data_IF_739695894637
#
_entry.id   IF_739695894637
#
_cell.length_a   1.000
_cell.length_b   1.000
_cell.length_c   1.000
_cell.angle_alpha   90.00
_cell.angle_beta   90.00
_cell.angle_gamma   90.00
#
_symmetry.space_group_name_H-M   'P 1'
#
loop_
_entity.id
_entity.type
_entity.pdbx_description
1 polymer ?
#
# COMPACT_ATOMS: atom_id res chain seq x y z
N UNK A 1 -0.30 12.13 -14.81
CA UNK A 1 0.45 11.84 -13.80
C UNK A 1 1.38 11.45 -14.29
N UNK A 2 2.34 11.91 -13.05
CA UNK A 2 4.13 11.62 -13.74
C UNK A 2 4.75 10.76 -12.46
N UNK A 3 5.30 9.88 -12.95
CA UNK A 3 5.45 8.89 -11.52
C UNK A 3 6.71 8.48 -11.75
N UNK A 4 7.73 7.94 -11.01
CA UNK A 4 8.90 7.54 -11.00
C UNK A 4 8.96 5.84 -11.60
N UNK A 5 9.86 5.46 -12.65
CA UNK A 5 9.94 3.99 -12.87
C UNK A 5 11.44 3.72 -12.66
N UNK A 6 10.82 2.85 -11.36
CA UNK A 6 12.32 1.90 -11.37
C UNK A 6 12.73 1.15 -12.43
N UNK A 7 12.68 1.07 -13.43
CA UNK A 7 13.18 0.48 -14.88
C UNK A 7 13.78 1.77 -15.49
N UNK A 8 13.42 2.84 -16.01
CA UNK A 8 14.24 3.83 -16.51
C UNK A 8 15.07 4.70 -15.53
N UNK A 9 14.57 4.94 -14.22
CA UNK A 9 14.96 5.78 -13.04
C UNK A 9 14.54 6.92 -13.59
N UNK A 10 13.64 7.03 -14.41
CA UNK A 10 12.95 8.28 -14.81
C UNK A 10 11.72 8.70 -13.99
N UNK A 11 11.10 9.79 -14.19
CA UNK A 11 9.78 10.02 -14.19
C UNK A 11 9.28 10.14 -15.38
N UNK A 12 8.04 8.82 -15.76
CA UNK A 12 7.22 8.30 -16.72
C UNK A 12 5.61 9.03 -16.86
N UNK A 13 5.32 9.73 -17.45
CA UNK A 13 3.83 10.35 -17.64
C UNK A 13 2.99 8.58 -17.98
N UNK A 14 1.76 8.80 -17.12
CA UNK A 14 1.02 8.07 -17.27
C UNK A 14 -0.76 8.28 -18.01
N UNK A 15 -0.99 8.59 -18.93
CA UNK A 15 -2.14 9.03 -19.36
C UNK A 15 -3.43 7.89 -19.85
N UNK A 16 -2.82 6.95 -19.44
CA UNK A 16 -3.93 5.72 -20.35
C UNK A 16 -5.35 5.80 -19.91
N UNK A 17 -6.26 5.72 -20.66
CA UNK A 17 -7.88 6.24 -20.36
C UNK A 17 -8.39 5.04 -19.60
N UNK A 18 -7.68 3.89 -19.24
CA UNK A 18 -8.25 2.78 -18.09
C UNK A 18 -6.55 2.79 -17.43
N UNK A 19 -6.16 3.08 -16.56
CA UNK A 19 -4.83 2.87 -15.67
C UNK A 19 -5.04 1.55 -14.82
N UNK A 20 -4.60 0.41 -14.87
CA UNK A 20 -4.13 -0.76 -14.34
C UNK A 20 -3.14 -0.48 -13.15
N UNK A 21 -3.20 -1.11 -11.95
CA UNK A 21 -2.44 -0.97 -11.02
C UNK A 21 -2.64 -3.13 -10.59
N UNK A 22 -1.01 -2.77 -10.29
CA UNK A 22 -1.15 -4.43 -10.38
C UNK A 22 -0.01 -4.09 -8.62
N UNK A 23 -0.30 -4.98 -7.35
CA UNK A 23 0.52 -4.47 -6.72
C UNK A 23 0.82 -6.11 -6.04
N UNK A 24 1.94 -6.49 -5.62
CA UNK A 24 2.47 -7.77 -5.62
C UNK A 24 1.67 -8.15 -3.68
N UNK A 25 1.18 -8.71 -3.43
CA UNK A 25 0.13 -9.21 -2.16
C UNK A 25 0.84 -9.88 -1.33
N UNK A 26 0.36 -10.54 0.04
CA UNK A 26 1.17 -11.27 0.90
C UNK A 26 1.16 -12.28 0.46
N UNK A 27 2.46 -13.48 1.40
CA UNK A 27 1.86 -14.50 1.13
C UNK A 27 1.42 -14.94 2.87
N UNK A 28 0.42 -15.53 2.70
CA UNK A 28 -0.67 -15.84 3.96
C UNK A 28 -0.47 -16.73 4.69
N UNK A 29 0.67 -17.09 5.75
CA UNK A 29 1.23 -17.80 6.33
C UNK A 29 1.44 -17.34 7.79
N UNK A 30 1.25 -16.09 7.93
CA UNK A 30 1.57 -15.64 9.42
C UNK A 30 0.38 -13.73 8.80
N UNK A 31 0.41 -12.73 10.34
CA UNK A 31 -0.25 -11.87 10.01
C UNK A 31 1.25 -10.79 9.28
N UNK A 32 0.49 -9.82 8.69
CA UNK A 32 1.48 -8.84 7.92
C UNK A 32 2.38 -7.88 8.79
N UNK A 33 3.55 -7.44 8.30
CA UNK A 33 4.22 -6.64 9.44
C UNK A 33 3.92 -5.33 8.90
N UNK A 34 4.66 -4.40 9.09
CA UNK A 34 4.58 -2.70 8.96
C UNK A 34 4.98 -2.46 7.78
N UNK A 35 6.21 -3.23 7.28
CA UNK A 35 7.19 -3.03 5.95
C UNK A 35 5.95 -3.87 4.39
N UNK A 36 4.84 -4.53 5.06
CA UNK A 36 3.94 -4.78 3.88
C UNK A 36 2.82 -4.08 3.83
N UNK A 37 2.75 -2.69 4.95
CA UNK A 37 1.72 -2.09 4.84
C UNK A 37 2.05 -1.06 3.63
N UNK A 38 3.23 -0.84 3.86
CA UNK A 38 3.53 0.55 3.22
C UNK A 38 3.33 0.28 1.90
N UNK A 39 3.63 -0.61 0.77
CA UNK A 39 2.56 -0.78 -0.69
C UNK A 39 1.59 -0.65 -0.73
N UNK A 40 0.79 -1.02 0.15
CA UNK A 40 -0.53 -0.98 0.20
C UNK A 40 -0.92 0.03 0.66
N UNK A 41 -0.38 1.31 1.55
CA UNK A 41 -0.65 2.26 2.00
C UNK A 41 -0.91 3.60 0.73
N UNK A 42 0.88 3.09 0.30
CA UNK A 42 0.91 4.28 -0.49
C UNK A 42 0.09 3.86 -2.25
N UNK A 43 -0.19 2.51 -2.55
CA UNK A 43 -1.07 2.64 -3.90
C UNK A 43 -2.23 2.92 -3.87
N UNK A 44 -2.91 2.70 -2.04
CA UNK A 44 -4.32 3.17 -1.67
C UNK A 44 -4.01 5.07 -1.89
N UNK A 45 -3.31 5.15 -1.96
CA UNK A 45 -3.19 6.93 -1.97
C UNK A 45 -3.37 7.05 -3.50
N UNK A 46 -2.67 6.69 -4.20
CA UNK A 46 -2.95 6.56 -5.69
C UNK A 46 -4.15 6.31 -6.19
N UNK A 47 -4.39 5.20 -5.71
CA UNK A 47 -5.98 4.65 -6.30
C UNK A 47 -6.96 5.44 -5.60
N UNK A 48 -6.81 6.24 -4.55
CA UNK A 48 -8.30 7.39 -4.20
C UNK A 48 -8.08 8.32 -4.92
N UNK A 49 -7.02 9.03 -5.56
CA UNK A 49 -6.53 9.89 -6.40
C UNK A 49 -7.67 9.62 -7.57
N UNK A 50 -6.36 8.47 -8.38
CA UNK A 50 -7.20 8.29 -9.58
C UNK A 50 -9.04 8.16 -9.77
N UNK A 51 -9.57 7.93 -8.41
CA UNK A 51 -10.90 7.34 -8.01
C UNK A 51 -11.84 8.97 -8.03
N UNK A 52 -11.24 9.73 -7.09
CA UNK A 52 -11.27 10.83 -6.91
C UNK A 52 -11.59 11.59 -8.28
N UNK A 53 -10.78 11.87 -9.22
CA UNK A 53 -10.49 12.44 -10.06
C UNK A 53 -11.30 11.80 -11.59
N UNK A 54 -12.23 10.84 -10.88
CA UNK A 54 -12.85 9.54 -12.08
C UNK A 54 -12.29 9.19 -13.28
N UNK A 55 -11.23 8.52 -13.22
CA UNK A 55 -9.96 8.29 -14.29
C UNK A 55 -10.90 6.46 -13.61
N UNK A 56 -11.25 5.67 -15.14
CA UNK A 56 -11.00 4.65 -14.94
C UNK A 56 -9.59 3.85 -14.36
N UNK A 57 -10.01 2.85 -13.11
CA UNK A 57 -9.04 1.86 -12.43
C UNK A 57 -9.04 0.68 -12.44
N UNK A 58 -8.42 -0.01 -12.10
CA UNK A 58 -8.39 -1.77 -12.43
C UNK A 58 -7.07 -1.71 -11.38
N UNK A 59 -8.03 -2.55 -10.17
CA UNK A 59 -6.48 -2.12 -8.61
C UNK A 59 -6.40 -3.75 -8.73
N UNK A 60 -5.85 -4.48 -8.76
CA UNK A 60 -5.60 -6.23 -8.06
C UNK A 60 -4.33 -5.84 -7.53
N UNK A 61 -4.29 -7.00 -6.13
CA UNK A 61 -3.21 -7.37 -5.52
C UNK A 61 -3.71 -8.54 -5.13
N UNK A 62 -2.76 -10.03 -5.41
CA UNK A 62 -2.81 -10.87 -5.40
C UNK A 62 -2.61 -12.02 -4.04
N UNK A 63 -2.94 -12.89 -3.55
CA UNK A 63 -2.91 -13.75 -1.93
C UNK A 63 -1.74 -14.53 -2.74
N UNK A 64 -0.82 -14.78 -2.43
CA UNK A 64 0.17 -16.33 -2.57
C UNK A 64 -0.40 -17.09 -1.61
N UNK A 65 -1.70 -17.84 -1.60
CA UNK A 65 -1.97 -18.95 -1.21
C UNK A 65 -1.72 -20.55 -0.74
N UNK A 66 -1.04 -20.77 -1.44
CA UNK A 66 0.20 -21.70 -2.09
C UNK A 66 1.83 -21.09 -2.13
N UNK A 67 2.21 -21.59 -0.41
CA UNK A 67 3.90 -21.48 -0.70
C UNK A 67 4.33 -22.43 0.37
N UNK A 68 6.02 -22.44 0.25
CA UNK A 68 6.63 -23.19 0.95
C UNK A 68 6.17 -22.96 2.39
N UNK A 69 6.54 -21.65 2.60
CA UNK A 69 6.24 -20.90 3.79
C UNK A 69 4.59 -21.17 4.66
N UNK A 70 3.92 -21.33 3.87
CA UNK A 70 2.51 -22.15 4.11
C UNK A 70 2.35 -23.70 4.43
N UNK A 71 3.39 -24.23 4.00
CA UNK A 71 3.48 -25.52 4.16
C UNK A 71 4.61 -25.84 5.15
N UNK A 72 5.59 -25.43 5.53
CA UNK A 72 6.17 -25.54 6.56
C UNK A 72 5.64 -25.06 8.33
N UNK A 73 4.78 -23.79 7.92
CA UNK A 73 4.06 -23.69 9.02
C UNK A 73 2.87 -24.91 9.25
N UNK A 74 2.17 -25.25 8.19
CA UNK A 74 1.24 -26.07 8.06
C UNK A 74 1.63 -27.55 9.13
N UNK A 75 2.65 -27.95 8.64
CA UNK A 75 3.46 -29.41 8.91
C UNK A 75 3.91 -28.92 10.83
N UNK A 76 4.55 -27.69 10.86
CA UNK A 76 4.94 -27.40 12.41
C UNK A 76 3.89 -27.38 13.18
N UNK A 77 2.85 -26.96 13.11
CA UNK A 77 1.62 -26.54 13.67
C UNK A 77 0.34 -27.86 13.61
N UNK A 78 0.61 -28.63 12.74
CA UNK A 78 -0.45 -29.93 12.40
C UNK A 78 -1.52 -29.36 12.22
N UNK A 79 -1.11 -28.57 11.24
CA UNK A 79 -2.59 -27.39 10.11
C UNK A 79 -2.54 -28.20 8.91
N UNK A 80 -3.72 -28.19 8.59
CA UNK A 80 -4.06 -28.16 6.84
C UNK A 80 -3.63 -26.62 6.41
N UNK A 81 -2.48 -26.72 5.51
CA UNK A 81 -1.67 -25.44 4.06
C UNK A 81 -3.82 -24.45 3.97
N UNK A 82 -5.10 -24.75 3.59
CA UNK A 82 -6.16 -24.32 3.20
C UNK A 82 -6.35 -23.80 3.96
N UNK A 83 -6.60 -24.46 5.22
CA UNK A 83 -6.56 -23.75 6.93
C UNK A 83 -6.10 -22.56 7.09
N UNK A 84 -4.68 -22.90 7.49
CA UNK A 84 -3.63 -21.80 7.60
C UNK A 84 -3.74 -20.44 6.48
N UNK A 85 -3.99 -20.41 5.12
CA UNK A 85 -4.15 -19.68 4.15
C UNK A 85 -5.49 -19.31 4.53
N UNK A 86 -6.26 -19.59 4.04
CA UNK A 86 -8.04 -18.90 4.65
C UNK A 86 -8.25 -17.99 5.77
N UNK A 87 -7.62 -18.70 7.08
CA UNK A 87 -7.44 -17.74 8.28
C UNK A 87 -6.50 -16.48 8.32
N UNK A 88 -5.32 -16.78 7.56
CA UNK A 88 -4.71 -15.55 7.48
C UNK A 88 -4.98 -14.37 6.48
N UNK A 89 -5.39 -14.98 5.50
CA UNK A 89 -6.17 -14.33 4.33
C UNK A 89 -7.18 -12.88 4.89
N UNK A 90 -8.15 -13.71 5.85
CA UNK A 90 -9.42 -12.85 6.40
C UNK A 90 -8.99 -12.33 8.11
N UNK A 91 -7.66 -12.52 8.26
CA UNK A 91 -7.03 -11.82 9.12
C UNK A 91 -6.66 -10.61 8.46
N UNK A 92 -5.92 -10.46 7.08
CA UNK A 92 -5.54 -9.38 6.18
C UNK A 92 -6.49 -8.83 5.78
N UNK A 93 -7.31 -9.07 5.52
CA UNK A 93 -8.92 -8.32 5.13
C UNK A 93 -8.82 -7.73 6.00
N UNK A 94 -9.50 -8.14 7.18
CA UNK A 94 -9.35 -7.37 8.90
C UNK A 94 -8.57 -6.13 8.86
N UNK A 95 -7.05 -6.19 8.50
CA UNK A 95 -6.11 -5.30 8.28
C UNK A 95 -6.27 -4.56 7.44
N UNK A 96 -6.69 -4.33 5.89
CA UNK A 96 -7.15 -3.77 5.15
C UNK A 96 -7.76 -2.79 5.66
N UNK A 97 -9.46 -3.56 6.17
CA UNK A 97 -9.96 -2.21 6.30
C UNK A 97 -10.27 -1.10 7.61
N UNK A 98 -9.07 -2.10 8.81
CA UNK A 98 -8.99 -1.66 9.98
C UNK A 98 -7.90 -0.27 9.18
N UNK A 99 -6.88 -0.44 8.51
CA UNK A 99 -5.93 1.16 8.04
C UNK A 99 -6.73 2.01 6.19
N UNK A 100 -7.72 1.31 6.74
CA UNK A 100 -9.00 2.22 5.80
C UNK A 100 -8.21 2.24 4.26
N UNK A 101 -8.49 0.83 3.85
CA UNK A 101 -7.93 1.12 2.04
C UNK A 101 -8.68 0.63 1.63
N UNK A 102 -9.17 1.27 0.31
CA UNK A 102 -10.09 0.93 -0.26
C UNK A 102 -9.97 -0.16 -0.64
N UNK A 103 -11.13 -0.71 -1.07
CA UNK A 103 -11.17 -2.45 -2.16
C UNK A 103 -10.96 -2.22 -3.46
N UNK A 104 -10.44 -3.86 -3.45
CA UNK A 104 -9.56 -4.10 -4.76
C UNK A 104 -10.36 -5.73 -5.17
N UNK A 105 -9.27 -6.19 -5.95
CA UNK A 105 -9.65 -7.40 -6.68
C UNK A 105 -8.24 -8.11 -6.31
N UNK A 106 -8.61 -9.16 -5.01
CA UNK A 106 -7.89 -9.95 -4.61
C UNK A 106 -7.66 -11.55 -5.24
N UNK A 107 -6.99 -11.91 -6.25
CA UNK A 107 -6.90 -13.28 -6.73
C UNK A 107 -5.95 -13.80 -5.63
N UNK A 108 -6.79 -15.24 -5.64
CA UNK A 108 -5.84 -16.19 -5.14
C UNK A 108 -5.17 -17.50 -6.11
N UNK A 109 -4.11 -17.02 -5.20
CA UNK A 109 -3.38 -18.54 -6.68
C UNK A 109 -3.94 -19.64 -6.64
N UNK A 110 -4.25 -20.48 -5.80
CA UNK A 110 -5.12 -21.62 -5.61
C UNK A 110 -6.14 -21.90 -6.38
N UNK A 111 -6.99 -20.77 -6.44
CA UNK A 111 -8.32 -20.66 -7.56
C UNK A 111 -7.91 -20.50 -9.10
N UNK A 112 -6.43 -20.16 -9.35
CA UNK A 112 -6.10 -19.71 -10.77
C UNK A 112 -5.34 -20.96 -11.30
N UNK A 113 -4.81 -21.92 -10.49
CA UNK A 113 -3.72 -23.04 -10.80
C UNK A 113 -4.30 -23.47 -12.24
N UNK A 114 -5.03 -23.64 -12.78
CA UNK A 114 -5.50 -24.19 -14.46
C UNK A 114 -4.87 -23.14 -15.55
N UNK A 115 -4.59 -22.03 -14.96
CA UNK A 115 -4.13 -20.52 -15.59
C UNK A 115 -2.89 -20.62 -15.44
N UNK A 116 -2.27 -20.89 -14.38
CA UNK A 116 -0.84 -20.81 -14.21
C UNK A 116 -0.39 -22.20 -14.94
N UNK A 117 -0.69 -23.47 -14.71
CA UNK A 117 0.02 -24.09 -15.75
C UNK A 117 -0.29 -24.02 -17.18
N UNK A 118 -1.63 -23.33 -17.52
CA UNK A 118 -1.11 -22.88 -19.29
C UNK A 118 -0.20 -22.13 -19.35
N UNK A 119 -0.14 -20.84 -18.58
CA UNK A 119 1.06 -19.97 -18.66
C UNK A 119 2.12 -20.52 -18.81
N UNK A 120 2.72 -21.53 -17.83
CA UNK A 120 4.17 -22.02 -17.63
C UNK A 120 4.42 -22.91 -19.51
N UNK A 121 3.14 -23.66 -19.76
CA UNK A 121 2.99 -24.41 -20.66
C UNK A 121 3.58 -24.03 -22.07
N UNK A 122 3.02 -22.59 -22.01
CA UNK A 122 3.37 -21.68 -23.28
C UNK A 122 4.42 -20.62 -23.05
N UNK A 123 5.20 -20.68 -21.81
CA UNK A 123 7.00 -20.46 -21.65
C UNK A 123 7.80 -21.95 -22.25
N UNK A 124 7.29 -23.03 -21.86
CA UNK A 124 7.43 -24.17 -22.36
C UNK A 124 7.76 -24.27 -24.01
N UNK A 125 6.76 -23.84 -24.76
CA UNK A 125 6.82 -23.80 -26.17
C UNK A 125 7.10 -22.74 -26.57
N UNK A 126 7.66 -21.69 -25.97
CA UNK A 126 8.36 -20.48 -26.42
C UNK A 126 10.11 -20.64 -25.84
N UNK A 127 10.33 -22.05 -25.95
CA UNK A 127 11.53 -22.33 -25.54
C UNK A 127 12.15 -21.71 -24.49
N UNK A 128 11.63 -21.23 -23.84
CA UNK A 128 12.60 -20.16 -22.33
C UNK A 128 12.24 -21.30 -21.09
N UNK A 129 11.16 -22.42 -21.26
CA UNK A 129 11.02 -23.39 -20.08
C UNK A 129 12.00 -24.95 -20.27
N UNK A 130 12.98 -25.01 -19.34
CA UNK A 130 13.19 -26.57 -19.83
C UNK A 130 13.13 -27.32 -18.16
N UNK A 131 13.43 -28.83 -18.58
CA UNK A 131 13.61 -29.58 -17.61
C UNK A 131 14.71 -29.86 -16.68
N UNK A 132 14.87 -30.09 -16.04
CA UNK A 132 16.23 -30.68 -14.62
C UNK A 132 15.39 -32.04 -14.25
N UNK A 133 15.88 -33.12 -14.25
CA UNK A 133 14.53 -33.86 -14.04
C UNK A 133 12.62 -33.27 -13.58
N UNK A 134 12.48 -33.69 -13.17
CA UNK A 134 11.08 -33.40 -13.06
C UNK A 134 11.21 -31.84 -12.51
N UNK A 135 11.41 -31.24 -12.45
CA UNK A 135 11.43 -29.09 -12.73
C UNK A 135 11.59 -28.87 -13.51
N UNK A 136 10.30 -27.84 -13.76
CA UNK A 136 10.81 -26.55 -14.91
C UNK A 136 11.52 -25.98 -14.69
N UNK A 137 12.35 -25.40 -15.25
CA UNK A 137 13.20 -23.97 -15.04
C UNK A 137 12.97 -23.24 -16.34
N UNK A 138 12.74 -21.94 -16.16
CA UNK A 138 13.02 -20.38 -16.96
C UNK A 138 14.68 -20.17 -17.61
N UNK A 139 14.96 -20.25 -18.52
CA UNK A 139 16.36 -19.94 -19.59
C UNK A 139 15.92 -18.21 -19.35
N UNK A 140 16.81 -17.83 -18.68
CA UNK A 140 16.89 -16.26 -18.41
C UNK A 140 17.91 -15.94 -19.52
N UNK A 141 18.36 -16.55 -20.14
CA UNK A 141 18.91 -15.90 -21.36
C UNK A 141 17.94 -15.62 -22.39
N UNK A 142 16.97 -16.53 -22.72
CA UNK A 142 15.20 -16.11 -23.53
C UNK A 142 15.13 -14.53 -23.48
N UNK A 143 15.36 -13.76 -21.81
CA UNK A 143 14.90 -12.79 -21.77
C UNK A 143 15.59 -11.63 -22.29
N UNK A 144 16.06 -10.97 -23.15
CA UNK A 144 16.70 -10.02 -24.01
C UNK A 144 17.27 -9.06 -22.82
N UNK A 145 15.94 -8.54 -21.93
CA UNK A 145 16.61 -7.33 -21.07
C UNK A 145 16.70 -7.99 -19.49
N UNK A 146 16.58 -9.05 -19.37
CA UNK A 146 17.03 -9.66 -17.93
C UNK A 146 17.87 -8.90 -17.47
N UNK A 147 17.35 -8.43 -15.75
CA UNK A 147 18.77 -7.59 -15.15
C UNK A 147 18.27 -6.17 -15.51
N UNK A 148 17.90 -5.76 -16.26
CA UNK A 148 17.76 -4.32 -16.93
C UNK A 148 16.85 -3.57 -15.61
N UNK A 149 15.96 -4.03 -14.63
CA UNK A 149 14.79 -3.75 -13.90
C UNK A 149 15.46 -3.67 -12.57
N UNK A 150 16.51 -4.47 -12.21
CA UNK A 150 16.99 -4.02 -11.56
C UNK A 150 18.48 -3.88 -11.02
N UNK A 151 18.69 -3.33 -12.01
CA UNK A 151 20.13 -2.57 -12.99
C UNK A 151 21.53 -3.50 -12.38
N UNK A 152 21.05 -4.91 -12.14
CA UNK A 152 22.40 -6.02 -11.64
C UNK A 152 22.84 -6.22 -13.28
N UNK A 153 24.64 -6.47 -12.91
CA UNK A 153 25.02 -6.96 -13.97
C UNK A 153 25.44 -8.29 -13.35
N UNK A 154 24.46 -9.15 -14.21
CA UNK A 154 24.25 -10.92 -13.72
C UNK A 154 25.58 -11.11 -13.93
N UNK A 155 26.84 -10.85 -14.65
CA UNK A 155 27.90 -11.58 -14.69
C UNK A 155 28.57 -11.10 -13.54
N UNK A 156 28.68 -9.92 -12.75
CA UNK A 156 29.22 -9.78 -11.65
C UNK A 156 28.73 -10.11 -10.07
N UNK A 157 27.42 -10.11 -10.10
CA UNK A 157 26.88 -10.87 -9.21
C UNK A 157 27.02 -12.17 -8.40
N UNK A 158 27.47 -13.02 -9.51
CA UNK A 158 27.69 -14.65 -9.35
C UNK A 158 28.84 -14.57 -8.83
N UNK A 159 29.97 -13.79 -8.75
CA UNK A 159 30.83 -13.98 -8.06
C UNK A 159 30.46 -13.65 -6.10
N UNK A 160 29.78 -12.86 -5.89
CA UNK A 160 29.43 -12.53 -4.81
C UNK A 160 28.70 -13.05 -3.79
N UNK A 161 27.46 -13.95 -4.15
CA UNK A 161 26.52 -14.74 -3.82
C UNK A 161 27.00 -15.83 -3.74
N UNK A 162 27.10 -16.65 -2.36
CA UNK A 162 26.71 -17.90 -2.52
C UNK A 162 25.51 -18.67 -2.81
N UNK A 163 25.66 -18.99 -4.50
CA UNK A 163 24.42 -19.29 -4.70
C UNK A 163 24.61 -20.56 -4.66
N UNK A 164 23.95 -21.13 -3.92
CA UNK A 164 24.11 -23.02 -3.76
C UNK A 164 23.24 -23.37 -5.24
N UNK A 165 24.46 -23.95 -6.51
CA UNK A 165 24.50 -24.01 -7.51
C UNK A 165 23.80 -25.28 -7.69
N UNK A 166 22.48 -25.35 -8.17
CA UNK A 166 21.35 -26.94 -8.11
C UNK A 166 22.35 -27.26 -9.65
N UNK A 167 22.87 -28.24 -9.48
CA UNK A 167 23.35 -29.06 -10.84
C UNK A 167 22.50 -29.19 -12.27
N UNK A 168 23.57 -28.67 -13.19
CA UNK A 168 22.41 -28.79 -14.40
C UNK A 168 21.68 -27.41 -15.12
N UNK A 169 21.63 -26.54 -14.20
CA UNK A 169 21.35 -25.40 -14.77
C UNK A 169 22.28 -24.54 -15.67
N UNK A 170 21.61 -24.37 -16.74
CA UNK A 170 21.85 -23.39 -18.00
C UNK A 170 22.68 -22.47 -17.52
N UNK A 171 22.12 -21.53 -17.08
CA UNK A 171 22.79 -20.48 -16.52
C UNK A 171 22.35 -20.15 -14.59
N UNK A 172 23.04 -19.84 -13.42
CA UNK A 172 23.16 -19.72 -12.38
C UNK A 172 21.48 -18.65 -12.18
N UNK A 173 21.42 -17.85 -13.08
CA UNK A 173 20.04 -16.84 -12.21
C UNK A 173 18.53 -17.85 -13.18
N UNK A 174 19.03 -18.86 -13.60
CA UNK A 174 17.87 -19.71 -14.04
C UNK A 174 16.53 -20.08 -12.78
N UNK A 175 15.58 -19.38 -12.83
CA UNK A 175 14.83 -19.68 -12.03
C UNK A 175 13.58 -20.81 -12.17
N UNK A 176 12.88 -21.17 -11.08
CA UNK A 176 11.98 -22.38 -11.35
C UNK A 176 10.59 -21.30 -11.75
N UNK A 177 10.44 -22.49 -12.85
CA UNK A 177 8.59 -21.91 -13.09
C UNK A 177 8.04 -23.31 -12.26
N UNK A 178 8.52 -24.37 -12.25
CA UNK A 178 7.40 -25.18 -10.94
C UNK A 178 8.16 -26.76 -10.41
N UNK A 179 8.10 -26.46 -9.40
CA UNK A 179 8.80 -27.56 -8.36
C UNK A 179 8.12 -28.61 -8.08
N UNK A 180 8.73 -30.04 -8.48
CA UNK A 180 8.11 -30.93 -8.08
C UNK A 180 8.14 -31.28 -6.40
N UNK A 181 7.44 -31.95 -6.49
CA UNK A 181 7.06 -31.86 -4.19
C UNK A 181 6.73 -33.18 -3.98
N UNK A 182 7.17 -33.50 -3.13
CA UNK A 182 6.08 -34.55 -3.15
C UNK A 182 5.35 -34.27 -1.05
N UNK A 183 5.40 -32.83 -0.98
CA UNK A 183 4.72 -31.99 0.42
C UNK A 183 3.66 -31.09 -0.34
N UNK A 184 2.65 -30.81 0.51
CA UNK A 184 1.49 -30.04 0.69
C UNK A 184 0.86 -30.15 -0.63
N UNK A 185 0.24 -29.13 -0.77
CA UNK A 185 -0.75 -29.25 -1.85
C UNK A 185 -0.27 -29.51 -3.39
N UNK A 186 -0.62 -30.28 -4.41
CA UNK A 186 0.11 -30.16 -5.28
C UNK A 186 -1.24 -30.47 -6.38
N UNK A 187 -0.46 -30.48 -7.53
CA UNK A 187 -1.17 -30.35 -9.07
C UNK A 187 -0.43 -31.40 -9.44
N UNK A 188 -1.58 -32.24 -10.36
CA UNK A 188 -1.08 -33.03 -11.57
C UNK A 188 -0.52 -32.48 -13.05
N UNK A 189 0.18 -32.63 -13.42
CA UNK A 189 0.87 -31.72 -14.96
C UNK A 189 1.01 -32.60 -16.16
N UNK A 190 1.05 -32.45 -17.47
CA UNK A 190 1.94 -33.12 -18.30
C UNK A 190 3.15 -33.19 -18.20
N UNK A 191 3.97 -32.95 -17.15
CA UNK A 191 5.41 -32.70 -17.10
C UNK A 191 5.87 -33.25 -15.47
N UNK A 192 4.81 -33.14 -14.73
CA UNK A 192 4.83 -33.73 -13.47
C UNK A 192 3.94 -33.47 -11.99
N UNK A 193 3.61 -33.78 -10.91
CA UNK A 193 3.24 -33.74 -10.11
C UNK A 193 3.88 -32.27 -9.59
N UNK A 194 3.88 -31.35 -8.85
CA UNK A 194 3.92 -30.50 -8.24
C UNK A 194 3.45 -29.19 -8.08
N UNK A 195 4.27 -28.00 -7.96
CA UNK A 195 3.61 -26.77 -7.51
C UNK A 195 4.08 -25.83 -8.63
N UNK A 196 3.59 -24.36 -8.75
CA UNK A 196 4.39 -23.61 -9.58
C UNK A 196 5.51 -23.14 -8.52
N UNK A 197 6.50 -22.20 -9.76
CA UNK A 197 7.58 -21.08 -8.83
C UNK A 197 6.69 -19.90 -8.54
N UNK A 198 6.92 -19.55 -7.64
CA UNK A 198 6.40 -18.22 -7.01
C UNK A 198 6.12 -17.30 -8.32
N UNK A 199 7.43 -16.99 -9.09
CA UNK A 199 6.90 -15.62 -9.81
C UNK A 199 6.52 -16.05 -10.97
N UNK A 200 5.77 -17.07 -11.74
CA UNK A 200 4.65 -17.64 -12.64
C UNK A 200 3.30 -17.34 -11.84
N UNK A 201 2.75 -17.28 -10.77
CA UNK A 201 1.71 -16.99 -10.14
C UNK A 201 1.38 -15.49 -10.98
N UNK A 202 2.22 -14.43 -10.38
CA UNK A 202 1.81 -13.10 -10.41
C UNK A 202 1.56 -12.60 -12.04
N UNK A 203 3.11 -12.73 -13.00
CA UNK A 203 2.85 -12.50 -14.51
C UNK A 203 1.70 -13.45 -15.10
N UNK A 204 0.77 -14.59 -14.55
CA UNK A 204 -0.56 -15.34 -15.15
C UNK A 204 -1.54 -14.33 -14.80
N UNK A 205 -1.29 -13.83 -13.39
CA UNK A 205 -2.70 -13.42 -12.87
C UNK A 205 -3.11 -12.16 -13.23
N UNK A 206 -1.64 -11.12 -13.45
CA UNK A 206 -1.61 -9.97 -14.40
C UNK A 206 -1.88 -9.85 -15.59
N UNK A 207 -1.68 -10.96 -16.36
CA UNK A 207 -2.46 -11.58 -17.75
C UNK A 207 -3.94 -11.64 -17.67
N UNK A 208 -3.91 -12.69 -16.56
CA UNK A 208 -5.73 -12.71 -16.74
C UNK A 208 -6.16 -11.61 -16.67
N UNK A 209 -5.92 -10.51 -15.31
CA UNK A 209 -6.66 -9.91 -15.27
C UNK A 209 -6.85 -8.41 -15.75
N UNK A 210 -6.10 -8.33 -16.41
CA UNK A 210 -4.93 -6.60 -16.69
C UNK A 210 -4.93 -6.97 -18.45
N UNK A 211 -3.96 -8.41 -18.78
CA UNK A 211 -3.16 -8.27 -20.21
C UNK A 211 -1.83 -8.57 -20.26
N UNK A 212 -1.56 -8.49 -21.55
CA UNK A 212 0.20 -8.27 -21.44
C UNK A 212 1.22 -7.04 -21.22
N UNK A 213 0.41 -5.88 -20.66
CA UNK A 213 1.12 -4.95 -20.42
C UNK A 213 0.23 -4.13 -18.99
N UNK A 214 1.00 -4.11 -17.93
CA UNK A 214 -0.02 -3.45 -16.73
C UNK A 214 0.45 -1.86 -16.64
N UNK A 215 -0.34 -0.93 -16.12
CA UNK A 215 0.30 1.06 -16.20
C UNK A 215 1.12 1.01 -15.40
N UNK A 216 0.56 0.29 -13.61
CA UNK A 216 1.42 0.46 -12.82
C UNK A 216 1.61 -1.17 -12.08
N UNK A 217 3.05 -1.14 -12.02
CA UNK A 217 3.27 -2.75 -11.33
C UNK A 217 4.25 -1.96 -9.84
N UNK A 218 3.50 -2.56 -8.78
CA UNK A 218 4.22 -2.53 -7.50
C UNK A 218 4.76 -3.23 -6.43
N UNK A 219 5.15 -3.37 -5.81
CA UNK A 219 6.08 -3.59 -4.60
C UNK A 219 7.11 -3.48 -3.61
N UNK A 220 7.03 -4.05 -2.31
CA UNK A 220 8.48 -4.18 -1.94
C UNK A 220 10.39 -3.63 -2.48
N UNK A 221 10.77 -2.96 -2.42
CA UNK A 221 11.88 -2.43 -2.65
C UNK A 221 13.13 -4.07 -3.05
N UNK A 222 12.31 -5.25 -2.40
CA UNK A 222 12.62 -6.19 -2.29
C UNK A 222 12.52 -7.30 -2.78
N UNK A 223 11.54 -7.06 -3.56
CA UNK A 223 11.01 -7.85 -4.74
C UNK A 223 10.95 -7.34 -6.09
N UNK A 224 12.17 -5.86 -6.02
CA UNK A 224 12.70 -5.66 -6.99
C UNK A 224 13.80 -7.09 -8.03
N UNK A 225 14.51 -7.18 -7.12
CA UNK A 225 15.20 -8.61 -7.60
C UNK A 225 14.82 -9.93 -6.34
N UNK A 226 14.78 -11.12 -6.77
CA UNK A 226 14.33 -11.37 -8.55
C UNK A 226 13.27 -11.63 -8.74
N UNK A 227 12.27 -11.14 -7.52
CA UNK A 227 10.72 -11.40 -8.33
C UNK A 227 10.14 -10.33 -9.63
N UNK A 228 10.35 -9.06 -9.85
CA UNK A 228 10.05 -8.30 -10.65
C UNK A 228 10.64 -8.77 -11.48
N UNK A 229 12.04 -8.78 -11.58
CA UNK A 229 12.75 -9.40 -12.47
C UNK A 229 12.31 -10.50 -13.27
N UNK A 230 12.10 -11.44 -12.71
CA UNK A 230 11.79 -12.53 -13.16
C UNK A 230 9.99 -12.68 -13.97
N UNK A 231 9.01 -11.66 -13.00
CA UNK A 231 8.22 -11.83 -13.92
C UNK A 231 8.04 -10.88 -15.38
N UNK A 232 9.12 -10.01 -15.40
CA UNK A 232 9.33 -9.41 -16.58
C UNK A 232 9.92 -9.88 -17.48
N UNK A 233 10.85 -10.71 -17.70
CA UNK A 233 11.22 -11.64 -18.08
C UNK A 233 10.52 -12.82 -18.86
N UNK A 234 9.57 -13.46 -18.36
CA UNK A 234 8.68 -14.11 -18.52
C UNK A 234 7.56 -13.84 -19.18
N UNK A 235 6.79 -12.18 -19.29
CA UNK A 235 6.55 -11.45 -20.11
C UNK A 235 6.91 -10.72 -21.59
N UNK A 236 8.53 -10.76 -21.12
CA UNK A 236 9.24 -10.42 -22.57
C UNK A 236 8.83 -11.42 -23.66
N UNK A 237 9.74 -13.04 -22.81
CA UNK A 237 9.54 -14.11 -23.75
C UNK A 237 8.03 -13.82 -24.61
N UNK A 238 7.12 -13.49 -23.80
CA UNK A 238 5.82 -14.07 -24.26
C UNK A 238 5.04 -13.39 -25.15
N UNK A 239 5.22 -11.95 -24.95
CA UNK A 239 4.82 -11.41 -25.76
C UNK A 239 5.27 -9.76 -25.95
N UNK A 240 7.15 -9.95 -26.32
CA UNK A 240 8.22 -9.38 -26.49
C UNK A 240 8.12 -7.37 -26.10
N UNK A 241 7.13 -7.63 -24.86
CA UNK A 241 7.22 -6.35 -24.12
C UNK A 241 7.20 -6.32 -22.77
N UNK A 242 7.80 -4.87 -22.09
CA UNK A 242 7.93 -5.26 -20.20
C UNK A 242 6.55 -5.21 -19.91
N UNK A 243 6.29 -5.98 -19.15
CA UNK A 243 5.20 -6.22 -18.02
C UNK A 243 4.57 -5.19 -17.49
N UNK A 244 5.13 -4.11 -16.95
CA UNK A 244 4.58 -3.06 -16.74
C UNK A 244 5.85 -1.23 -17.37
N UNK A 245 4.11 -0.82 -17.58
CA UNK A 245 4.61 0.71 -17.90
C UNK A 245 5.46 1.98 -17.03
N UNK A 246 5.38 1.47 -15.78
CA UNK A 246 5.99 2.35 -14.79
C UNK A 246 6.16 0.72 -13.89
N UNK A 247 7.21 1.20 -12.87
CA UNK A 247 7.14 -0.05 -12.33
C UNK A 247 7.42 1.09 -10.41
N UNK A 248 6.42 0.93 -9.59
CA UNK A 248 7.22 1.78 -8.21
C UNK A 248 7.30 0.34 -7.38
N UNK A 249 8.53 0.78 -6.45
CA UNK A 249 9.35 0.07 -5.84
C UNK A 249 9.66 0.67 -4.29
N UNK A 250 9.02 0.31 -2.92
CA UNK A 250 8.75 0.73 -2.04
C UNK A 250 9.97 0.39 -0.76
N UNK A 251 10.26 1.40 -0.07
CA UNK A 251 11.48 1.72 0.49
C UNK A 251 11.25 0.57 1.82
N UNK A 252 12.46 0.27 1.84
CA UNK A 252 12.31 -0.70 3.75
C UNK A 252 11.75 0.23 4.70
N UNK A 253 11.27 -0.65 5.75
CA UNK A 253 11.02 0.22 7.08
C UNK A 253 11.87 -0.70 8.01
N UNK A 254 12.86 0.28 8.66
CA UNK A 254 14.30 0.15 9.22
C UNK A 254 13.29 -0.08 10.94
N UNK A 255 13.74 -0.55 11.56
CA UNK A 255 13.59 -0.57 13.17
C UNK A 255 14.92 -0.70 14.06
N UNK A 256 14.47 0.60 14.72
CA UNK A 256 16.08 0.86 15.57
C UNK A 256 17.58 0.55 14.62
N UNK A 257 17.20 1.20 13.81
CA UNK A 257 18.56 1.33 12.85
C UNK A 257 18.83 -0.26 11.77
N UNK A 258 18.16 -1.12 12.42
CA UNK A 258 18.64 -2.07 11.47
C UNK A 258 17.06 -2.70 10.48
N UNK A 259 17.72 -3.56 9.44
CA UNK A 259 16.51 -4.35 9.38
C UNK A 259 15.75 -4.72 9.63
N UNK A 260 14.11 -4.90 9.52
CA UNK A 260 13.03 -5.77 10.02
C UNK A 260 13.40 -7.10 9.49
N UNK A 261 13.44 -8.88 10.38
CA UNK A 261 13.76 -9.72 9.49
C UNK A 261 13.71 -10.77 10.81
N UNK A 262 12.76 -11.71 11.17
CA UNK A 262 12.58 -12.80 11.88
C UNK A 262 13.26 -13.41 12.75
N UNK A 263 14.56 -13.43 12.18
CA UNK A 263 15.94 -14.30 12.65
C UNK A 263 15.99 -12.68 13.84
N UNK A 264 15.88 -11.62 13.60
CA UNK A 264 16.40 -10.40 14.46
C UNK A 264 15.08 -10.35 15.70
N UNK A 265 13.96 -11.27 15.44
CA UNK A 265 13.13 -10.65 16.20
C UNK A 265 12.43 -9.40 15.95
N UNK A 266 12.69 -8.80 15.59
CA UNK A 266 12.19 -7.14 15.66
C UNK A 266 11.25 -6.49 14.52
N UNK A 267 10.21 -7.49 14.06
CA UNK A 267 9.29 -7.39 13.52
C UNK A 267 8.39 -6.77 13.81
N UNK A 268 7.57 -6.07 13.22
CA UNK A 268 6.69 -5.28 14.44
C UNK A 268 5.04 -5.52 12.76
N UNK A 269 4.48 -6.17 13.80
CA UNK A 269 2.75 -6.78 13.27
C UNK A 269 2.08 -4.95 13.14
N UNK A 270 1.26 -5.15 12.07
CA UNK A 270 0.11 -4.19 11.79
C UNK A 270 -0.74 -4.39 13.08
N UNK A 271 -1.08 -5.72 13.24
CA UNK A 271 -2.17 -5.34 14.33
C UNK A 271 -1.85 -4.90 15.40
N UNK A 272 -0.45 -5.33 16.10
CA UNK A 272 0.03 -4.78 17.78
C UNK A 272 -0.28 -3.43 17.50
N UNK A 273 0.53 -3.01 16.22
CA UNK A 273 0.30 -1.22 15.90
C UNK A 273 -1.27 -0.87 16.00
N UNK A 274 -1.89 -1.29 15.62
CA UNK A 274 -3.03 -0.76 15.45
C UNK A 274 -3.90 -1.06 16.86
N UNK A 275 -3.33 -1.78 17.60
CA UNK A 275 -3.80 -2.29 19.05
C UNK A 275 -3.21 -0.98 19.78
N UNK A 276 -2.04 -0.22 19.54
CA UNK A 276 -1.37 0.93 20.12
C UNK A 276 -1.78 1.91 19.53
N UNK A 277 -2.04 2.17 17.98
CA UNK A 277 -1.77 3.76 17.78
C UNK A 277 -3.37 3.88 16.64
N UNK A 278 -4.14 4.71 16.83
CA UNK A 278 -5.19 4.96 15.55
C UNK A 278 -4.65 4.62 14.48
N UNK A 279 -5.29 4.12 13.09
CA UNK A 279 -5.18 4.26 12.29
C UNK A 279 -4.45 5.33 11.23
N UNK A 280 -4.88 6.31 11.42
CA UNK A 280 -4.48 7.74 10.66
C UNK A 280 -3.00 8.01 11.41
N UNK A 281 -2.62 7.78 12.47
CA UNK A 281 -1.16 7.75 12.86
C UNK A 281 -0.50 6.90 11.62
N UNK A 282 -0.85 5.64 11.72
CA UNK A 282 0.08 4.78 10.84
C UNK A 282 0.30 5.04 9.54
N UNK A 283 -0.87 5.50 8.95
CA UNK A 283 -0.93 6.12 7.18
C UNK A 283 0.00 7.37 7.78
N UNK A 284 -0.45 8.65 8.57
CA UNK A 284 0.92 9.70 8.53
C UNK A 284 1.89 9.25 8.65
N UNK A 285 2.80 7.88 9.49
CA UNK A 285 4.15 7.63 9.51
C UNK A 285 4.07 7.31 8.08
N UNK A 286 3.65 6.65 7.07
CA UNK A 286 4.26 6.76 5.93
C UNK A 286 4.44 7.87 4.91
N UNK A 287 3.89 9.00 5.24
CA UNK A 287 3.41 9.87 4.59
C UNK A 287 4.82 10.58 4.97
N UNK A 288 5.64 10.63 6.27
CA UNK A 288 6.84 11.22 6.67
C UNK A 288 8.19 11.29 6.01
N UNK A 289 8.08 10.50 4.68
CA UNK A 289 9.29 10.29 4.08
C UNK A 289 8.84 9.85 2.34
N UNK A 290 9.50 10.37 1.30
CA UNK A 290 9.34 9.84 0.30
C UNK A 290 9.34 8.27 -0.21
N UNK A 291 8.34 7.83 -0.23
CA UNK A 291 8.01 6.06 -0.65
C UNK A 291 9.11 5.32 -1.14
N UNK A 292 9.87 5.91 -2.16
CA UNK A 292 11.20 5.22 -2.18
C UNK A 292 12.18 5.44 -1.30
N UNK A 293 12.56 6.06 -0.35
CA UNK A 293 13.34 5.93 0.68
C UNK A 293 12.84 4.88 1.75
N UNK A 294 14.00 4.33 2.42
CA UNK A 294 14.12 3.98 3.61
C UNK A 294 13.51 5.01 4.82
N UNK A 295 12.42 4.09 5.57
CA UNK A 295 11.74 5.06 6.62
C UNK A 295 12.32 4.12 7.79
N UNK A 296 12.51 5.11 9.02
CA UNK A 296 12.93 4.51 10.11
C UNK A 296 11.62 4.67 11.01
N UNK A 297 11.22 3.00 11.58
CA UNK A 297 10.25 3.39 13.05
C UNK A 297 10.65 3.68 14.45
N UNK A 298 10.29 4.16 14.88
CA UNK A 298 10.23 4.43 16.59
C UNK A 298 9.49 4.72 17.18
N UNK A 299 8.96 4.00 18.36
CA UNK A 299 7.71 4.74 19.08
C UNK A 299 7.92 6.15 19.65
N UNK A 300 9.12 6.84 19.52
CA UNK A 300 9.31 8.27 19.90
C UNK A 300 8.63 8.92 18.56
N UNK A 301 8.54 8.33 17.17
CA UNK A 301 8.58 9.03 15.86
C UNK A 301 6.97 8.70 16.16
N UNK A 302 6.45 7.97 16.24
CA UNK A 302 4.75 7.55 16.40
C UNK A 302 3.99 8.52 17.11
N UNK A 303 4.72 8.52 18.54
CA UNK A 303 3.84 9.47 19.35
C UNK A 303 4.06 10.75 18.89
N UNK A 304 5.04 11.34 18.05
CA UNK A 304 5.20 12.71 17.34
C UNK A 304 4.42 12.54 16.04
N UNK A 305 3.73 12.02 15.52
CA UNK A 305 3.00 11.69 14.32
C UNK A 305 1.71 11.26 15.43
N UNK A 306 1.48 11.39 16.69
CA UNK A 306 -0.39 10.78 17.20
C UNK A 306 -0.32 12.46 17.78
N UNK A 307 0.42 13.12 17.75
CA UNK A 307 0.66 14.71 18.32
C UNK A 307 0.31 15.68 17.09
N UNK A 308 0.61 15.31 15.66
CA UNK A 308 0.14 15.77 14.51
C UNK A 308 -0.77 15.65 13.92
N UNK A 309 -1.05 14.25 14.69
CA UNK A 309 -3.15 14.00 13.87
C UNK A 309 -3.90 14.45 14.69
N UNK A 310 -3.50 14.36 16.34
CA UNK A 310 -4.43 15.27 17.42
C UNK A 310 -4.27 16.83 16.87
N UNK A 311 -3.45 17.52 16.20
CA UNK A 311 -3.45 18.74 16.01
C UNK A 311 -4.35 19.08 14.66
N UNK A 312 -4.19 18.33 13.93
CA UNK A 312 -5.11 18.19 12.28
C UNK A 312 -6.60 18.20 13.01
N UNK A 313 -6.76 17.06 13.25
CA UNK A 313 -8.05 16.78 14.07
C UNK A 313 -8.54 18.31 14.86
N UNK A 314 -8.17 18.73 15.60
CA UNK A 314 -8.60 19.52 16.38
C UNK A 314 -8.72 20.80 15.82
N UNK A 315 -7.52 21.34 14.67
CA UNK A 315 -7.60 22.38 13.84
C UNK A 315 -9.35 22.21 12.89
N UNK A 316 -9.46 20.84 12.31
CA UNK A 316 -11.20 20.72 11.66
C UNK A 316 -11.79 21.19 12.78
N UNK A 317 -12.17 20.76 14.01
CA UNK A 317 -13.30 20.91 14.44
C UNK A 317 -13.25 22.21 15.21
N UNK A 318 -11.96 22.98 15.72
CA UNK A 318 -12.16 24.69 16.07
C UNK A 318 -12.70 25.23 14.67
N UNK A 319 -12.43 24.79 13.28
CA UNK A 319 -13.15 25.90 12.44
C UNK A 319 -14.77 25.10 12.05
N UNK A 320 -15.01 23.79 12.08
CA UNK A 320 -16.34 23.42 12.47
C UNK A 320 -17.34 24.07 13.44
N UNK A 321 -16.38 23.75 14.61
CA UNK A 321 -17.32 24.87 15.94
C UNK A 321 -17.76 26.36 15.45
N UNK A 322 -16.41 27.06 15.34
CA UNK A 322 -16.55 28.69 14.42
C UNK A 322 -17.18 28.63 13.69
N UNK A 323 -17.76 28.30 12.49
CA UNK A 323 -18.44 28.03 11.68
C UNK A 323 -19.70 27.92 11.87
N UNK A 324 -20.42 26.65 13.26
CA UNK A 324 -21.40 27.06 13.41
C UNK A 324 -21.95 27.69 14.28
N UNK A 325 -20.98 28.60 15.00
CA UNK A 325 -20.93 30.03 15.79
C UNK A 325 -22.03 31.28 14.99
N UNK A 326 -20.90 31.08 14.06
CA UNK A 326 -21.25 32.11 12.43
C UNK A 326 -22.36 31.59 11.62
N UNK A 327 -22.97 31.06 11.99
CA UNK A 327 -24.04 30.38 11.05
C UNK A 327 -23.57 30.05 9.96
N UNK A 328 -22.25 29.30 9.32
CA UNK A 328 -21.77 29.14 8.19
C UNK A 328 -21.62 27.55 8.17
N UNK A 329 -21.83 27.09 9.33
CA UNK A 329 -21.10 25.44 8.72
C UNK A 329 -22.06 24.78 7.93
N UNK A 330 -23.34 25.11 7.83
CA UNK A 330 -24.37 24.55 6.70
C UNK A 330 -23.55 24.80 5.24
N UNK A 331 -23.17 25.91 5.16
CA UNK A 331 -22.66 26.66 3.71
C UNK A 331 -21.46 26.33 3.39
N UNK A 332 -20.93 25.06 3.66
CA UNK A 332 -19.72 24.37 3.53
C UNK A 332 -19.66 23.44 2.74
N UNK A 333 -19.21 23.87 1.37
CA UNK A 333 -19.16 23.07 -0.18
C UNK A 333 -18.25 22.05 -0.26
N UNK A 334 -18.19 20.90 -0.51
CA UNK A 334 -17.34 20.44 -0.63
C UNK A 334 -16.70 20.26 -1.82
N UNK A 335 -15.30 20.57 -2.14
CA UNK A 335 -14.44 20.43 -2.96
C UNK A 335 -14.05 18.63 -4.13
N UNK A 336 -14.52 18.94 -5.22
CA UNK A 336 -13.55 17.80 -5.83
C UNK A 336 -11.88 17.87 -6.74
N UNK A 337 -11.70 19.03 -6.53
CA UNK A 337 -10.24 19.04 -6.82
C UNK A 337 -8.93 20.23 -6.00
N UNK A 338 -7.69 20.01 -5.88
CA UNK A 338 -7.02 21.29 -5.28
C UNK A 338 -5.63 21.23 -6.00
N UNK A 339 -5.70 22.24 -6.82
CA UNK A 339 -4.51 22.26 -7.51
C UNK A 339 -3.20 22.00 -7.03
N UNK A 340 -3.12 22.84 -6.14
CA UNK A 340 -1.89 22.81 -5.21
C UNK A 340 -1.48 21.33 -5.07
N UNK A 341 -2.35 20.59 -4.13
CA UNK A 341 -2.26 19.27 -3.86
C UNK A 341 -2.12 18.16 -5.00
N UNK A 342 -3.00 18.35 -6.00
CA UNK A 342 -3.49 17.28 -6.81
C UNK A 342 -1.99 17.64 -7.67
N UNK A 343 -1.21 18.86 -7.80
CA UNK A 343 -0.05 18.74 -8.60
C UNK A 343 1.27 17.96 -7.53
N UNK A 344 1.26 18.04 -6.46
CA UNK A 344 1.95 16.68 -5.74
C UNK A 344 1.82 15.63 -6.35
N UNK A 345 0.46 14.87 -5.96
CA UNK A 345 0.41 13.98 -5.86
C UNK A 345 0.27 13.77 -7.38
N UNK A 346 0.50 14.18 -8.45
CA UNK A 346 1.12 14.16 -9.84
C UNK A 346 2.51 14.22 -10.35
N UNK A 347 3.33 14.74 -9.02
CA UNK A 347 4.50 14.92 -9.49
C UNK A 347 4.94 13.43 -8.48
N UNK A 348 4.99 12.44 -8.77
CA UNK A 348 5.16 10.95 -7.85
C UNK A 348 5.03 11.26 -6.47
N UNK A 349 3.57 11.39 -6.01
CA UNK A 349 3.35 11.50 -4.52
C UNK A 349 4.36 11.83 -3.89
N UNK A 350 4.36 13.66 -4.02
CA UNK A 350 5.16 13.96 -3.10
C UNK A 350 4.63 14.18 -1.52
N UNK A 351 4.95 13.24 -0.79
CA UNK A 351 4.10 13.22 0.70
C UNK A 351 4.93 14.03 1.82
N UNK A 352 5.97 14.28 1.64
CA UNK A 352 6.79 15.05 2.09
C UNK A 352 6.15 17.14 2.00
N UNK A 353 5.78 16.94 0.29
CA UNK A 353 5.81 18.28 0.18
C UNK A 353 4.10 18.46 0.66
N UNK A 354 3.27 16.99 0.36
CA UNK A 354 1.89 17.71 0.92
C UNK A 354 1.54 17.26 2.77
N UNK A 355 2.39 17.03 3.25
CA UNK A 355 2.92 16.79 4.78
C UNK A 355 2.63 18.23 4.93
N UNK A 356 3.78 19.06 4.19
CA UNK A 356 4.18 20.64 4.80
C UNK A 356 2.88 21.23 4.45
N UNK A 357 2.41 21.27 2.99
CA UNK A 357 0.76 21.87 2.62
C UNK A 357 -0.47 21.61 3.58
N UNK A 358 -0.28 20.57 4.21
CA UNK A 358 -1.20 20.19 5.53
C UNK A 358 -1.01 21.05 6.87
N UNK A 359 0.30 21.09 7.00
CA UNK A 359 1.04 22.08 7.91
C UNK A 359 0.48 23.68 8.13
N UNK A 360 0.84 23.67 6.62
CA UNK A 360 0.43 25.62 6.28
C UNK A 360 -1.13 25.96 6.60
N UNK A 361 -1.99 24.24 5.70
CA UNK A 361 -3.64 24.62 6.14
C UNK A 361 -3.83 24.99 7.86
N UNK A 362 -3.46 23.87 8.60
CA UNK A 362 -3.72 23.60 9.56
C UNK A 362 -3.53 25.16 10.12
N UNK A 363 -2.06 25.82 9.91
CA UNK A 363 -1.84 26.82 10.80
C UNK A 363 -2.76 28.08 10.41
N UNK A 364 -3.13 27.84 8.82
CA UNK A 364 -3.84 29.13 8.26
C UNK A 364 -5.12 29.18 8.64
N UNK A 365 -5.95 27.90 9.05
CA UNK A 365 -6.93 27.65 9.55
C UNK A 365 -7.33 28.46 11.28
N UNK A 366 -6.05 28.17 11.84
CA UNK A 366 -5.80 28.12 13.29
C UNK A 366 -5.60 30.29 13.53
N UNK A 367 -5.12 30.42 12.01
CA UNK A 367 -4.80 32.05 12.15
C UNK A 367 -6.60 32.77 11.86
N UNK A 368 -7.06 32.17 10.94
CA UNK A 368 -8.09 32.90 10.72
C UNK A 368 -9.37 32.80 11.95
N UNK A 369 -9.58 31.76 12.52
CA UNK A 369 -10.19 31.69 13.93
C UNK A 369 -9.83 32.80 14.79
N UNK A 370 -8.41 33.09 14.78
CA UNK A 370 -7.82 33.91 15.51
C UNK A 370 -8.38 35.11 15.82
N UNK A 371 -8.17 35.64 14.65
CA UNK A 371 -8.33 36.81 14.17
C UNK A 371 -9.78 37.15 13.97
N UNK A 372 -10.73 36.65 13.70
CA UNK A 372 -12.12 36.71 13.34
C UNK A 372 -12.21 37.15 12.10
N UNK A 373 -11.22 36.73 11.28
CA UNK A 373 -11.50 37.26 9.37
C UNK A 373 -11.96 36.00 8.80
N UNK A 374 -12.22 36.44 7.51
CA UNK A 374 -12.85 36.11 6.55
C UNK A 374 -13.44 34.36 6.84
N UNK A 375 -14.35 34.45 6.64
CA UNK A 375 -15.42 33.46 7.10
C UNK A 375 -15.90 32.19 5.48
N UNK A 376 -15.01 33.20 3.97
CA UNK A 376 -14.89 32.06 2.84
C UNK A 376 -13.49 31.81 3.18
N UNK A 377 -12.72 32.22 3.32
CA UNK A 377 -11.40 32.11 3.28
C UNK A 377 -11.01 30.54 4.07
N UNK A 378 -11.70 30.90 5.47
CA UNK A 378 -11.57 29.76 6.61
C UNK A 378 -12.49 28.56 5.83
N UNK A 379 -13.40 28.71 5.01
CA UNK A 379 -14.61 27.46 4.47
C UNK A 379 -14.02 26.82 3.77
N UNK A 380 -12.94 27.84 2.81
CA UNK A 380 -11.92 27.32 1.44
C UNK A 380 -10.90 26.32 2.16
N UNK A 381 -10.18 27.06 3.08
CA UNK A 381 -8.41 26.39 4.09
C UNK A 381 -9.16 25.24 4.66
N UNK A 382 -10.66 24.93 5.62
CA UNK A 382 -11.06 23.62 5.71
C UNK A 382 -11.63 22.74 4.71
N UNK A 383 -12.14 23.08 3.54
CA UNK A 383 -12.21 22.02 2.11
C UNK A 383 -11.45 21.35 1.96
N UNK A 384 -10.10 22.37 1.71
CA UNK A 384 -9.27 21.89 1.19
C UNK A 384 -8.38 20.85 2.07
N UNK A 385 -8.36 21.17 3.34
CA UNK A 385 -7.38 20.39 4.51
C UNK A 385 -8.76 19.01 4.03
N UNK A 386 -9.94 19.38 4.33
CA UNK A 386 -10.64 18.09 4.29
C UNK A 386 -10.46 16.81 3.11
N UNK A 387 -10.55 17.28 1.57
CA UNK A 387 -10.03 16.77 0.41
C UNK A 387 -8.72 16.24 0.74
N UNK A 388 -7.42 16.75 1.11
CA UNK A 388 -6.36 16.12 1.19
C UNK A 388 -6.19 14.65 2.20
N UNK A 389 -6.92 15.34 3.13
CA UNK A 389 -6.93 14.18 4.10
C UNK A 389 -7.85 12.80 3.47
N UNK A 390 -9.26 13.05 2.68
CA UNK A 390 -9.87 12.10 1.93
C UNK A 390 -8.99 11.19 1.53
N UNK A 391 -8.57 11.91 0.09
CA UNK A 391 -7.56 11.38 -0.26
C UNK A 391 -6.18 10.22 0.22
N UNK A 392 -5.66 10.88 1.21
CA UNK A 392 -4.72 10.01 2.15
C UNK A 392 -5.28 9.19 3.26
N UNK A 393 -6.72 8.79 2.67
CA UNK A 393 -7.20 8.41 3.54
C UNK A 393 -7.41 8.44 4.99
N UNK A 394 -7.44 9.65 5.65
CA UNK A 394 -7.26 10.16 6.79
C UNK A 394 -9.11 10.73 7.23
N UNK A 395 -9.24 9.88 7.84
CA UNK A 395 -11.05 10.26 8.54
C UNK A 395 -10.91 10.27 9.66
N UNK A 396 -11.83 11.67 10.68
CA UNK A 396 -12.05 11.70 11.96
C UNK A 396 -13.83 11.52 11.49
N UNK A 397 -14.12 10.82 12.59
CA UNK A 397 -15.69 10.77 12.76
C UNK A 397 -16.19 12.89 13.33
N UNK A 398 -17.41 13.28 12.32
CA UNK A 398 -17.83 14.23 12.64
C UNK A 398 -18.87 14.33 13.63
N UNK A 399 -18.11 14.63 14.73
CA UNK A 399 -19.08 14.88 16.07
C UNK A 399 -19.97 16.29 15.97
N UNK A 400 -20.31 16.92 14.70
CA UNK A 400 -21.09 17.85 14.55
C UNK A 400 -22.92 17.49 14.51
N UNK A 401 -22.79 16.65 15.01
CA UNK A 401 -24.42 16.18 15.17
C UNK A 401 -25.45 17.24 16.22
N UNK A 402 -26.58 16.73 15.65
CA UNK A 402 -27.85 17.68 16.28
C UNK A 402 -27.81 18.12 18.09
N UNK A 403 -27.38 16.82 18.63
CA UNK A 403 -27.52 16.95 19.94
C UNK A 403 -25.93 17.22 20.40
N UNK A 404 -24.74 17.51 19.71
CA UNK A 404 -23.10 18.06 20.40
C UNK A 404 -23.65 19.14 19.78
N UNK A 405 -23.89 19.48 18.92
CA UNK A 405 -24.25 21.39 18.12
C UNK A 405 -25.24 21.99 19.12
N UNK A 406 -26.13 21.06 19.88
CA UNK A 406 -27.05 21.76 21.13
C UNK A 406 -26.41 22.14 22.42
N UNK A 407 -25.55 20.86 22.75
CA UNK A 407 -24.49 21.16 23.90
C UNK A 407 -23.67 22.67 23.70
N UNK A 408 -23.16 22.40 22.56
CA UNK A 408 -22.20 23.90 22.06
C UNK A 408 -22.61 25.14 22.04
N UNK A 409 -24.00 24.97 21.82
CA UNK A 409 -24.44 26.30 22.01
C UNK A 409 -25.10 27.02 23.33
N UNK A 410 -25.60 25.68 23.63
CA UNK A 410 -25.57 25.81 25.21
C UNK A 410 -24.40 26.07 25.99
N UNK A 411 -23.64 25.81 26.18
CA UNK A 411 -21.84 26.03 26.65
C UNK A 411 -21.47 27.97 25.65
N UNK A 412 -21.86 27.64 24.83
CA UNK A 412 -21.79 28.99 24.16
C UNK A 412 -22.39 29.92 24.68
N UNK A 413 -23.89 29.98 24.86
CA UNK A 413 -24.24 31.03 25.63
C UNK A 413 -24.33 31.16 27.01
N UNK A 414 -23.75 30.14 28.37
CA UNK A 414 -23.21 30.37 29.28
C UNK A 414 -21.68 31.15 29.36
N UNK A 415 -20.76 31.00 28.08
CA UNK A 415 -19.82 31.93 28.17
C UNK A 415 -20.06 33.29 27.99
N UNK A 416 -20.92 33.62 26.95
CA UNK A 416 -21.54 35.08 26.51
C UNK A 416 -21.91 35.61 27.85
N UNK A 417 -23.26 35.14 28.51
CA UNK A 417 -23.53 35.35 29.50
C UNK A 417 -22.54 35.53 30.70
N UNK A 418 -21.24 35.19 30.72
CA UNK A 418 -20.04 35.02 31.91
C UNK A 418 -20.52 34.40 32.97
N UNK A 419 -20.89 33.32 32.59
CA UNK A 419 -21.50 31.88 34.30
C UNK A 419 -20.28 31.07 33.69
N UNK A 420 -19.13 31.15 34.33
CA UNK A 420 -18.54 30.31 34.01
C UNK A 420 -18.09 28.90 34.39
N UNK A 421 -18.86 29.01 35.66
CA UNK A 421 -18.99 28.20 36.55
C UNK A 421 -19.82 26.35 35.73
N UNK A 422 -21.15 26.89 34.84
CA UNK A 422 -21.60 26.10 33.70
C UNK A 422 -21.48 25.95 32.73
N UNK A 423 -20.75 26.85 32.39
CA UNK A 423 -19.82 27.21 31.15
C UNK A 423 -18.41 25.64 31.16
N UNK A 424 -18.08 26.06 32.87
CA UNK A 424 -16.76 24.85 32.70
C UNK A 424 -17.32 23.13 32.63
N UNK A 425 -18.42 23.56 33.35
CA UNK A 425 -19.33 21.88 33.55
C UNK A 425 -19.46 21.40 32.33
N UNK A 426 -20.28 21.83 31.09
CA UNK A 426 -20.51 21.67 29.77
C UNK A 426 -18.60 22.01 29.01
N UNK A 427 -18.00 22.05 29.44
CA UNK A 427 -16.50 22.41 28.71
C UNK A 427 -16.18 21.15 28.77
N UNK A 428 -16.22 20.58 30.40
CA UNK A 428 -15.31 19.17 30.35
C UNK A 428 -16.04 18.07 29.48
N UNK A 429 -17.39 18.34 29.64
CA UNK A 429 -18.24 17.36 28.67
C UNK A 429 -17.89 17.19 27.31
N UNK A 430 -17.44 18.52 26.74
CA UNK A 430 -17.28 18.91 25.00
C UNK A 430 -15.91 18.25 24.97
N UNK A 431 -15.09 18.84 25.90
CA UNK A 431 -13.75 17.85 26.01
C UNK A 431 -13.52 16.36 25.76
N UNK A 432 -14.75 15.87 26.71
CA UNK A 432 -14.25 14.30 26.65
C UNK A 432 -15.03 13.87 25.53
N UNK A 433 -16.40 14.41 25.03
CA UNK A 433 -16.63 13.82 23.54
C UNK A 433 -15.54 14.11 23.13
N UNK A 434 -14.64 14.96 22.80
CA UNK A 434 -13.78 15.44 21.81
C UNK A 434 -14.36 16.52 20.80
N UNK A 435 -14.97 17.18 21.02
CA UNK A 435 -15.49 18.39 19.95
C UNK A 435 -15.24 19.15 20.32
N UNK A 436 -14.37 19.64 21.90
CA UNK A 436 -13.79 21.00 21.81
C UNK A 436 -12.45 20.96 22.26
#
# INVERSE_FOLDING_TARGET
MKLYDSYSNQLVEINDELISIYNCGPTVYNHIHIGNARPLITMDVLYRFLKKHNIKTKYVLNITDIDDKIINYALANNLKELEVSEYYFNEYLKIKKALNTLEMINPKVSTHMDKIIDYIQKLIYKQAGYFIGDDVYFDTKKALNYGQLSKRDLENDIVGMRIESVANKHNPNDFILWKKTNKGIMWNTPWGIGRPGWHSECSCLINTYIGEQVSIHGGGIDLKFPHHENENAQNQVLYNKNLAKVWMHFGLVNVNNEKMSKSLNNFILVKDLLAEYDYQVVRWFFYQADYKQPIKFSHEIMKQNEKEILKIKNAIYNAKNYLYFNNQLKSLTQIDHFELFDERINDDLDFVGIVDLIHISVKKINILIKENKDMNELKLNLTQLLYMLDILGINFVDLHNDENLALLNTWKNYVDKKDYVKADELRKQLINIGIL
#
